data_IF_338705543391
#
_entry.id   IF_338705543391
#
_cell.length_a   1.000
_cell.length_b   1.000
_cell.length_c   1.000
_cell.angle_alpha   90.00
_cell.angle_beta   90.00
_cell.angle_gamma   90.00
#
_symmetry.space_group_name_H-M   'P 1'
#
loop_
_entity.id
_entity.type
_entity.pdbx_description
1 polymer ?
#
# COMPACT_ATOMS: atom_id res chain seq x y z
N UNK A 1 -13.24 17.28 2.48
CA UNK A 1 -11.93 16.72 2.65
C UNK A 1 -12.14 15.76 3.98
N UNK A 2 -11.93 15.13 4.34
CA UNK A 2 -12.52 14.32 5.46
C UNK A 2 -10.86 13.94 5.84
N UNK A 3 -10.52 14.36 7.31
CA UNK A 3 -9.28 14.53 8.17
C UNK A 3 -9.39 13.22 8.89
N UNK A 4 -8.08 12.19 9.26
CA UNK A 4 -7.87 11.23 9.85
C UNK A 4 -7.58 12.19 11.51
N UNK A 5 -8.17 11.51 12.42
CA UNK A 5 -8.02 12.05 13.90
C UNK A 5 -7.56 11.01 14.95
N UNK A 6 -6.43 10.91 15.71
CA UNK A 6 -5.94 9.82 16.46
C UNK A 6 -6.02 10.63 17.96
N UNK A 7 -5.79 10.34 19.33
CA UNK A 7 -6.09 10.92 20.50
C UNK A 7 -5.05 12.54 20.41
N UNK A 8 -4.17 13.09 19.76
CA UNK A 8 -3.32 14.47 20.08
C UNK A 8 -3.15 14.49 18.96
N UNK A 9 -3.79 14.04 17.59
CA UNK A 9 -3.33 14.41 16.19
C UNK A 9 -4.55 14.53 14.99
N UNK A 10 -4.85 15.40 14.21
CA UNK A 10 -5.43 15.41 12.71
C UNK A 10 -4.19 15.09 11.86
N UNK A 11 -4.49 14.62 10.75
CA UNK A 11 -3.64 14.16 9.78
C UNK A 11 -4.59 13.99 8.81
N UNK A 12 -4.03 14.30 7.28
CA UNK A 12 -4.04 13.98 6.36
C UNK A 12 -3.14 13.74 5.17
N UNK A 13 -2.34 12.49 5.45
CA UNK A 13 -1.13 11.64 5.10
C UNK A 13 -1.33 11.12 3.81
N UNK A 14 -1.39 11.23 2.82
CA UNK A 14 -1.82 10.17 1.80
C UNK A 14 -0.42 10.41 0.64
N UNK A 15 0.28 9.06 0.38
CA UNK A 15 1.19 8.75 -0.47
C UNK A 15 1.07 7.84 -1.51
N UNK A 16 1.80 8.59 -2.60
CA UNK A 16 2.12 7.36 -3.63
C UNK A 16 3.41 6.40 -3.51
N UNK A 17 2.94 5.27 -3.02
CA UNK A 17 4.21 4.46 -3.11
C UNK A 17 4.39 3.63 -4.39
N UNK A 18 5.63 3.47 -4.88
CA UNK A 18 5.39 2.56 -5.94
C UNK A 18 7.30 2.16 -5.81
N UNK A 19 7.21 0.09 -6.07
CA UNK A 19 8.40 -0.12 -6.18
C UNK A 19 8.15 -1.52 -7.51
N UNK A 20 9.25 -1.87 -7.92
CA UNK A 20 9.22 -2.94 -8.97
C UNK A 20 9.86 -3.99 -8.38
N UNK A 21 9.68 -5.01 -9.07
CA UNK A 21 10.88 -6.15 -9.35
C UNK A 21 12.25 -6.04 -9.70
N UNK A 22 12.80 -6.65 -8.93
CA UNK A 22 14.38 -7.01 -9.29
C UNK A 22 14.51 -7.23 -10.81
N UNK A 23 15.19 -5.91 -11.53
CA UNK A 23 15.19 -6.37 -13.24
C UNK A 23 14.24 -5.65 -13.55
N UNK A 24 12.98 -5.48 -13.18
CA UNK A 24 11.69 -5.10 -13.58
C UNK A 24 11.53 -6.58 -14.25
N UNK A 25 11.64 -7.73 -13.99
CA UNK A 25 11.13 -8.52 -14.55
C UNK A 25 9.46 -8.91 -14.48
N UNK A 26 8.80 -9.72 -15.48
CA UNK A 26 7.16 -9.64 -15.21
C UNK A 26 6.57 -10.69 -14.60
N UNK A 27 7.39 -10.75 -13.13
CA UNK A 27 6.99 -12.18 -12.02
C UNK A 27 5.70 -11.72 -11.69
N UNK A 28 4.93 -10.89 -11.49
CA UNK A 28 3.96 -10.81 -10.36
C UNK A 28 2.65 -11.24 -11.49
N UNK A 29 2.37 -12.13 -11.80
CA UNK A 29 1.32 -13.07 -12.51
C UNK A 29 0.77 -14.32 -11.48
N UNK A 30 -0.43 -14.65 -12.19
CA UNK A 30 -1.12 -15.58 -11.36
C UNK A 30 -1.15 -15.99 -9.74
N UNK A 31 -1.09 -17.16 -9.45
CA UNK A 31 -0.97 -17.45 -7.88
C UNK A 31 0.08 -16.09 -7.25
N UNK A 32 1.24 -15.82 -7.64
CA UNK A 32 1.88 -14.87 -7.07
C UNK A 32 1.85 -13.71 -6.57
N UNK A 33 0.45 -13.30 -7.86
CA UNK A 33 0.17 -12.06 -7.43
C UNK A 33 -0.77 -11.63 -6.43
N UNK A 34 -1.95 -12.93 -6.50
CA UNK A 34 -2.75 -13.37 -5.80
C UNK A 34 -2.16 -12.96 -3.84
N UNK A 35 -1.46 -14.04 -4.06
CA UNK A 35 -0.19 -14.14 -2.59
C UNK A 35 0.43 -12.88 -2.15
N UNK A 36 0.84 -11.94 -3.22
CA UNK A 36 1.33 -10.65 -2.95
C UNK A 36 0.21 -9.50 -2.50
N UNK A 37 -1.10 -9.79 -3.02
CA UNK A 37 -2.34 -8.99 -2.40
C UNK A 37 -2.56 -9.05 -1.41
N UNK A 38 -2.50 -10.59 -1.00
CA UNK A 38 -2.96 -10.71 0.33
C UNK A 38 -2.18 -10.19 1.12
N UNK A 39 -0.79 -10.79 1.19
CA UNK A 39 0.67 -9.99 2.24
C UNK A 39 0.63 -8.44 2.26
N UNK A 40 0.19 -7.90 1.19
CA UNK A 40 0.28 -6.12 1.42
C UNK A 40 -0.72 -5.81 2.51
N UNK A 41 -2.11 -6.40 2.02
CA UNK A 41 -3.26 -5.94 2.88
C UNK A 41 -3.62 -6.65 4.37
N UNK A 42 -2.81 -7.48 4.47
CA UNK A 42 -2.36 -8.05 5.78
C UNK A 42 -1.52 -6.83 6.95
N UNK A 43 -0.01 -6.82 5.67
CA UNK A 43 0.53 -5.74 6.32
C UNK A 43 0.48 -4.32 6.47
N UNK A 44 -0.22 -3.96 5.27
CA UNK A 44 -0.90 -2.42 6.26
C UNK A 44 -1.86 -2.44 7.11
N UNK A 45 -3.14 -3.23 7.31
CA UNK A 45 -3.90 -4.02 8.38
C UNK A 45 -3.34 -3.88 9.48
N UNK A 46 -2.30 -4.46 9.92
CA UNK A 46 -0.93 -4.76 11.06
C UNK A 46 -0.98 -3.24 11.80
N UNK A 47 -0.22 -2.77 10.68
CA UNK A 47 0.41 -0.56 10.50
C UNK A 47 -0.67 0.11 11.00
N UNK A 48 -1.63 -0.48 10.39
CA UNK A 48 -2.69 0.88 10.61
C UNK A 48 -2.55 1.32 9.58
N UNK A 49 -2.35 1.16 8.41
CA UNK A 49 -2.31 2.33 6.97
C UNK A 49 -3.38 1.77 6.59
N UNK A 50 -3.89 2.90 5.80
CA UNK A 50 -5.66 2.64 4.85
C UNK A 50 -4.98 3.07 3.47
N UNK A 51 -5.39 1.72 2.58
CA UNK A 51 -5.22 1.35 1.58
C UNK A 51 -6.16 2.15 0.78
N UNK A 52 -6.05 3.29 0.10
CA UNK A 52 -7.05 3.70 -1.06
C UNK A 52 -7.34 3.41 -2.06
N UNK A 53 -5.85 3.10 -2.95
CA UNK A 53 -6.22 2.22 -4.30
C UNK A 53 -4.78 1.59 -4.34
N UNK A 54 -5.09 0.38 -4.99
CA UNK A 54 -3.55 -0.06 -4.99
C UNK A 54 -3.96 -0.94 -6.55
N UNK A 55 -2.97 -0.65 -7.98
CA UNK A 55 -2.58 -1.64 -8.44
C UNK A 55 -1.76 -2.96 -8.15
N UNK A 56 -1.31 -3.69 -9.12
CA UNK A 56 -0.66 -4.81 -8.86
C UNK A 56 -0.51 -4.87 -10.22
N UNK A 57 0.56 -4.65 -11.00
CA UNK A 57 0.75 -4.96 -12.65
C UNK A 57 2.10 -5.90 -12.31
N UNK A 58 2.23 -6.60 -14.06
CA UNK A 58 3.38 -7.21 -14.03
C UNK A 58 4.72 -7.67 -13.21
N UNK A 59 5.39 -5.96 -12.93
CA UNK A 59 6.49 -5.77 -13.63
C UNK A 59 6.62 -4.77 -12.02
N UNK A 60 5.67 -4.34 -11.05
CA UNK A 60 5.66 -3.45 -10.37
C UNK A 60 4.73 -3.22 -9.43
N UNK A 61 4.09 -2.74 -8.63
CA UNK A 61 3.16 -2.31 -7.82
C UNK A 61 3.50 -0.93 -7.38
N UNK A 62 1.88 -0.10 -7.73
CA UNK A 62 1.43 1.55 -7.44
C UNK A 62 0.47 1.17 -6.11
N UNK A 63 0.76 1.81 -5.32
CA UNK A 63 -0.32 2.10 -3.77
C UNK A 63 -0.42 3.71 -3.76
N UNK A 64 -1.63 4.08 -3.60
CA UNK A 64 -2.25 4.78 -2.47
C UNK A 64 -2.78 4.96 -1.79
N UNK A 65 -1.88 5.20 -0.53
CA UNK A 65 -2.26 4.98 0.70
C UNK A 65 -2.33 6.11 1.86
N UNK A 66 -2.91 5.75 2.86
CA UNK A 66 -3.09 7.10 4.08
C UNK A 66 -2.47 6.09 5.16
N UNK A 67 -1.08 7.03 5.26
CA UNK A 67 -0.50 6.41 6.46
C UNK A 67 -0.11 7.30 7.73
N UNK A 68 -0.53 6.84 8.94
CA UNK A 68 -0.36 7.38 10.53
C UNK A 68 0.85 7.81 10.83
N UNK A 69 0.91 9.58 11.21
CA UNK A 69 1.66 9.87 11.59
C UNK A 69 3.13 9.21 12.27
N UNK A 70 2.58 8.30 13.09
CA UNK A 70 3.77 7.85 13.97
C UNK A 70 4.50 6.02 13.29
N UNK A 71 4.51 6.10 12.05
CA UNK A 71 4.90 5.42 11.37
C UNK A 71 6.06 6.46 10.37
#
# INVERSE_FOLDING_TARGET
MTYCTGNHTKFYHRFHVVWITKYRYKVLRGEMRERLRKIIRQTCAEMGVQIIKGVLSTDHVHMFVSIPPHL
#
